data_IF_271650722332
#
_entry.id   IF_271650722332
#
_cell.length_a   1.000
_cell.length_b   1.000
_cell.length_c   1.000
_cell.angle_alpha   90.00
_cell.angle_beta   90.00
_cell.angle_gamma   90.00
#
_symmetry.space_group_name_H-M   'P 1'
#
loop_
_entity.id
_entity.type
_entity.pdbx_description
1 polymer ?
#
# COMPACT_ATOMS: atom_id res chain seq x y z
N UNK A 1 -7.35 11.53 12.00
CA UNK A 1 -6.47 10.93 11.54
C UNK A 1 -6.94 9.45 10.59
N UNK A 2 -8.40 8.58 10.69
CA UNK A 2 -8.17 7.97 8.78
C UNK A 2 -8.12 9.11 7.93
N UNK A 3 -8.72 10.30 8.50
CA UNK A 3 -8.52 11.18 7.16
C UNK A 3 -7.24 11.97 7.05
N UNK A 4 -6.34 11.58 7.44
CA UNK A 4 -4.92 12.47 7.50
C UNK A 4 -4.43 11.23 6.87
N UNK A 5 -4.35 9.41 7.16
CA UNK A 5 -4.08 8.37 6.35
C UNK A 5 -4.20 8.83 4.97
N UNK A 6 -6.15 8.37 4.76
CA UNK A 6 -6.59 8.84 4.00
C UNK A 6 -5.64 9.71 2.81
N UNK A 7 -5.79 10.69 3.33
CA UNK A 7 -4.83 12.21 3.05
C UNK A 7 -3.66 11.64 2.07
N UNK A 8 -2.50 11.22 3.07
CA UNK A 8 -1.42 10.50 2.73
C UNK A 8 -1.94 9.44 1.41
N UNK A 9 -2.56 8.54 1.60
CA UNK A 9 -2.76 7.28 0.34
C UNK A 9 -3.48 7.96 -0.55
N UNK A 10 -4.34 8.91 -0.83
CA UNK A 10 -4.13 9.83 -1.76
C UNK A 10 -3.96 10.07 -3.08
N UNK A 11 -2.23 10.78 -1.89
CA UNK A 11 -1.27 11.51 -2.92
C UNK A 11 -0.48 10.88 -3.34
N UNK A 12 -0.30 9.09 -2.56
CA UNK A 12 0.31 7.86 -3.10
C UNK A 12 -0.11 7.51 -4.47
N UNK A 13 -0.89 7.39 -4.03
CA UNK A 13 -2.36 6.54 -5.30
C UNK A 13 -2.32 7.97 -6.54
N UNK A 14 -2.33 9.11 -6.27
CA UNK A 14 -2.16 10.41 -7.61
C UNK A 14 -0.85 10.25 -7.88
N UNK A 15 0.12 10.42 -7.52
CA UNK A 15 1.76 9.75 -7.69
C UNK A 15 2.16 8.25 -8.45
N UNK A 16 1.30 7.54 -8.01
CA UNK A 16 1.37 6.15 -8.34
C UNK A 16 0.96 6.34 -10.34
N UNK A 17 -0.30 7.03 -9.85
CA UNK A 17 -0.89 7.08 -11.67
C UNK A 17 -0.60 8.20 -12.36
N UNK A 18 0.47 9.29 -11.63
CA UNK A 18 1.31 9.74 -12.40
C UNK A 18 2.65 9.18 -13.15
N UNK A 19 2.84 8.58 -12.35
CA UNK A 19 4.35 7.28 -12.65
C UNK A 19 3.89 6.60 -13.92
N UNK A 20 2.61 5.99 -13.82
CA UNK A 20 2.40 5.12 -14.87
C UNK A 20 2.07 5.47 -16.04
N UNK A 21 1.39 7.03 -16.12
CA UNK A 21 0.85 7.31 -17.51
C UNK A 21 1.90 8.04 -17.59
N UNK A 22 3.40 7.98 -17.43
CA UNK A 22 4.47 8.57 -17.98
C UNK A 22 5.38 8.12 -19.03
N UNK A 23 5.87 8.32 -19.77
CA UNK A 23 6.34 7.81 -20.88
C UNK A 23 8.16 9.01 -20.65
N UNK A 24 8.18 8.83 -19.89
CA UNK A 24 9.32 9.98 -19.78
C UNK A 24 10.17 9.26 -18.43
N UNK A 25 11.41 8.63 -18.63
CA UNK A 25 12.09 7.58 -17.44
C UNK A 25 12.79 9.01 -16.10
N UNK A 26 12.74 9.69 -16.63
CA UNK A 26 12.76 11.13 -16.04
C UNK A 26 11.83 11.74 -14.67
N UNK A 27 10.60 11.47 -15.46
CA UNK A 27 9.55 11.81 -14.63
C UNK A 27 9.22 10.80 -13.63
N UNK A 28 9.22 9.26 -14.23
CA UNK A 28 9.35 8.02 -13.14
C UNK A 28 10.70 7.84 -12.29
N UNK A 29 11.20 8.34 -12.49
CA UNK A 29 12.39 8.83 -10.90
C UNK A 29 11.84 9.92 -10.38
N UNK A 30 11.13 11.27 -10.97
CA UNK A 30 11.43 12.23 -10.14
C UNK A 30 9.99 11.71 -9.17
N UNK A 31 8.78 10.74 -9.62
CA UNK A 31 8.13 10.58 -9.21
C UNK A 31 8.32 9.50 -7.70
N UNK A 32 8.95 8.60 -8.03
CA UNK A 32 9.44 7.32 -7.17
C UNK A 32 10.52 8.38 -6.06
N UNK A 33 11.29 9.33 -6.67
CA UNK A 33 11.92 10.42 -5.45
C UNK A 33 11.14 11.13 -4.45
N UNK A 34 9.89 11.53 -5.28
CA UNK A 34 8.92 12.03 -4.63
C UNK A 34 8.16 11.30 -2.93
N UNK A 35 7.93 10.29 -4.05
CA UNK A 35 7.07 9.12 -3.09
C UNK A 35 7.95 8.69 -2.01
N UNK A 36 9.14 8.38 -2.32
CA UNK A 36 10.48 7.97 -1.06
C UNK A 36 10.28 9.46 -0.02
N UNK A 37 10.49 10.49 -0.39
CA UNK A 37 10.30 11.86 0.79
C UNK A 37 9.03 11.99 1.16
N UNK A 38 8.06 11.48 0.58
CA UNK A 38 7.15 11.54 1.52
C UNK A 38 6.54 10.12 2.63
N UNK A 39 7.36 9.15 1.88
CA UNK A 39 6.92 7.89 2.94
C UNK A 39 8.36 8.28 4.55
N UNK A 40 9.17 8.75 4.30
CA UNK A 40 10.23 9.30 5.37
C UNK A 40 9.18 10.27 6.27
N UNK A 41 8.36 10.43 5.87
CA UNK A 41 7.28 11.83 6.60
C UNK A 41 6.23 10.77 7.27
N UNK A 42 5.62 10.09 6.13
CA UNK A 42 4.39 9.09 6.62
C UNK A 42 4.73 7.92 7.51
N UNK A 43 5.85 7.38 7.10
CA UNK A 43 5.68 5.80 7.58
C UNK A 43 6.49 6.18 9.62
N UNK A 44 7.13 7.15 9.64
CA UNK A 44 7.75 7.09 11.27
C UNK A 44 6.41 8.06 12.00
N UNK A 45 5.64 8.94 10.95
CA UNK A 45 4.11 9.71 11.78
C UNK A 45 3.32 8.10 12.25
N UNK A 46 2.93 7.57 11.16
CA UNK A 46 1.78 6.60 11.19
C UNK A 46 2.48 4.93 12.43
N UNK A 47 3.98 4.86 12.36
CA UNK A 47 4.27 4.02 13.95
C UNK A 47 4.42 4.79 15.03
N UNK A 48 4.54 5.95 15.25
CA UNK A 48 4.25 6.80 16.21
C UNK A 48 2.65 6.58 16.62
N UNK A 49 1.97 6.89 15.80
CA UNK A 49 0.38 6.57 16.13
C UNK A 49 -0.08 4.93 16.20
N UNK A 50 0.47 4.19 15.99
CA UNK A 50 0.52 3.07 16.11
C UNK A 50 1.10 2.06 17.67
N UNK A 51 1.93 3.22 18.22
CA UNK A 51 2.43 2.65 19.10
C UNK A 51 1.43 3.80 20.54
N UNK A 52 1.36 4.79 20.24
CA UNK A 52 0.74 5.95 21.00
C UNK A 52 -0.78 5.60 21.38
N UNK A 53 -1.28 5.47 20.27
CA UNK A 53 -3.04 5.30 20.30
C UNK A 53 -3.25 3.68 20.42
N UNK A 54 -3.00 3.33 19.04
CA UNK A 54 -3.63 1.49 19.20
C UNK A 54 -2.73 1.00 20.07
N UNK A 55 -1.55 1.25 20.74
CA UNK A 55 -0.91 -0.08 21.39
C UNK A 55 -0.59 -1.18 20.49
N UNK A 56 -0.45 -1.20 18.86
CA UNK A 56 -0.11 -2.06 17.97
C UNK A 56 1.40 -2.40 17.17
N UNK A 57 2.07 -2.69 17.85
CA UNK A 57 3.35 -2.93 17.47
C UNK A 57 3.90 -3.82 16.15
N UNK A 58 2.83 -4.62 15.53
CA UNK A 58 3.11 -5.59 14.68
C UNK A 58 3.09 -5.11 13.48
N UNK A 59 2.49 -3.41 13.42
CA UNK A 59 2.59 -2.88 12.14
C UNK A 59 4.23 -1.62 12.37
N UNK A 60 4.84 -1.83 12.72
CA UNK A 60 5.97 -1.03 12.91
C UNK A 60 7.18 -1.66 11.89
N UNK A 61 7.26 -3.01 12.29
CA UNK A 61 8.01 -3.84 10.99
C UNK A 61 7.73 -3.28 9.35
N UNK A 62 6.24 -3.55 9.03
CA UNK A 62 5.72 -3.37 8.20
C UNK A 62 5.86 -2.06 7.89
N UNK A 63 6.16 -0.80 8.32
CA UNK A 63 6.35 0.80 8.33
C UNK A 63 7.75 0.51 7.58
N UNK A 64 8.66 -0.07 8.56
CA UNK A 64 9.96 0.06 8.45
C UNK A 64 10.14 -0.46 6.94
N UNK A 65 9.55 -2.16 6.34
CA UNK A 65 9.98 -2.58 5.04
C UNK A 65 9.38 -1.60 4.16
N UNK A 66 8.04 -0.70 4.18
CA UNK A 66 7.85 0.05 3.47
C UNK A 66 8.80 0.96 2.98
N UNK A 67 9.43 1.57 4.23
CA UNK A 67 10.24 2.62 4.17
C UNK A 67 11.58 2.12 3.08
N UNK A 68 12.03 1.25 3.44
CA UNK A 68 13.18 0.65 2.88
C UNK A 68 13.10 0.33 1.59
N UNK A 69 11.66 -0.60 1.04
CA UNK A 69 11.37 -0.16 -0.37
C UNK A 69 11.32 0.98 -1.25
N UNK A 70 10.98 2.09 -0.51
CA UNK A 70 11.08 3.61 -0.97
C UNK A 70 12.32 4.17 -1.51
N UNK A 71 13.18 3.64 -0.70
CA UNK A 71 14.61 3.72 -0.69
C UNK A 71 15.15 2.93 -1.18
N UNK A 72 14.98 2.02 -1.70
CA UNK A 72 15.43 1.43 -3.03
C UNK A 72 14.95 1.75 -4.54
N UNK A 73 13.86 2.14 -4.52
CA UNK A 73 13.45 2.91 -5.64
C UNK A 73 13.97 4.44 -5.96
N UNK A 74 14.56 5.09 -4.61
CA UNK A 74 15.26 6.64 -4.82
C UNK A 74 16.62 6.10 -5.44
N UNK A 75 17.23 4.65 -4.62
CA UNK A 75 18.70 5.36 -5.20
C UNK A 75 18.89 4.27 -5.79
N UNK A 76 17.90 3.69 -7.09
CA UNK A 76 18.42 2.23 -7.83
C UNK A 76 18.79 2.98 -8.97
N UNK A 77 19.68 2.43 -9.89
CA UNK A 77 19.65 2.77 -11.45
C UNK A 77 18.94 1.76 -12.51
N UNK A 78 18.64 0.87 -11.61
CA UNK A 78 17.74 -0.45 -12.87
C UNK A 78 16.25 0.23 -13.41
N UNK A 79 16.74 0.43 -14.57
CA UNK A 79 15.28 0.62 -15.25
C UNK A 79 14.18 0.09 -15.35
N UNK A 80 13.98 -1.55 -15.01
CA UNK A 80 13.17 -2.40 -14.60
C UNK A 80 12.41 -1.75 -13.31
N UNK A 81 13.66 -2.00 -12.18
CA UNK A 81 13.14 -1.65 -10.60
C UNK A 81 12.46 0.16 -10.62
N UNK A 82 12.49 1.08 -11.52
CA UNK A 82 12.14 2.53 -11.47
C UNK A 82 10.89 1.93 -12.29
N UNK A 83 10.94 1.39 -13.32
CA UNK A 83 9.52 1.45 -14.19
C UNK A 83 8.25 0.67 -13.27
N UNK A 84 8.72 0.07 -12.38
CA UNK A 84 7.90 -1.03 -11.50
C UNK A 84 7.44 -0.38 -10.39
N UNK A 85 8.23 0.88 -9.39
CA UNK A 85 7.91 2.01 -8.35
C UNK A 85 6.39 2.26 -8.60
N UNK A 86 6.17 3.52 -9.48
CA UNK A 86 4.64 3.22 -9.45
C UNK A 86 3.45 2.79 -9.34
N UNK A 87 3.64 1.52 -9.90
CA UNK A 87 2.21 0.20 -10.00
C UNK A 87 2.44 0.08 -8.54
N UNK A 88 4.13 -0.51 -7.90
CA UNK A 88 3.43 -0.66 -6.65
C UNK A 88 3.08 0.33 -5.48
N UNK A 89 3.43 1.36 -5.85
CA UNK A 89 3.24 2.52 -5.38
C UNK A 89 1.87 2.56 -4.93
N UNK A 90 0.90 2.61 -6.75
CA UNK A 90 -0.34 2.47 -6.80
C UNK A 90 -0.99 1.70 -6.28
N UNK A 91 -0.85 0.26 -6.02
CA UNK A 91 -1.41 -0.71 -5.78
C UNK A 91 -1.34 -0.92 -4.26
N UNK A 92 -0.15 -0.66 -3.56
CA UNK A 92 -0.15 -0.75 -1.87
C UNK A 92 -1.00 0.55 -1.50
N UNK A 93 -0.40 1.65 -1.44
CA UNK A 93 -1.44 2.92 -1.29
C UNK A 93 -3.31 2.93 -1.96
N UNK A 94 -3.16 2.56 -2.91
CA UNK A 94 -4.41 2.61 -3.05
C UNK A 94 -5.66 1.37 -2.46
N UNK A 95 -5.02 0.14 -1.73
CA UNK A 95 -5.36 -0.82 -0.76
C UNK A 95 -5.57 -0.12 0.20
N UNK A 96 -4.66 0.35 0.87
CA UNK A 96 -4.60 1.44 2.15
C UNK A 96 -5.76 2.37 2.02
N UNK A 97 -5.91 2.82 0.89
CA UNK A 97 -7.32 4.41 0.63
C UNK A 97 -8.26 3.71 0.84
N UNK A 98 -8.49 2.08 0.39
CA UNK A 98 -9.97 1.89 0.18
C UNK A 98 -10.27 0.87 1.91
N UNK A 99 -9.44 0.92 2.19
CA UNK A 99 -9.38 0.29 3.90
C UNK A 99 -9.86 1.49 4.52
N UNK A 100 -9.41 2.32 4.94
CA UNK A 100 -9.70 3.78 4.97
C UNK A 100 -11.02 4.52 4.49
N UNK A 101 -11.14 4.44 3.47
CA UNK A 101 -12.39 4.82 3.12
C UNK A 101 -13.44 3.80 3.96
N UNK A 102 -13.74 2.68 3.93
CA UNK A 102 -13.87 1.42 4.62
C UNK A 102 -14.54 1.72 6.16
N UNK A 103 -13.12 2.14 6.30
CA UNK A 103 -13.19 2.81 8.21
C UNK A 103 -14.22 3.71 8.44
N UNK A 104 -14.19 4.83 7.26
CA UNK A 104 -14.72 5.74 7.38
C UNK A 104 -16.25 5.77 7.33
N UNK A 105 -16.74 4.74 6.36
CA UNK A 105 -18.18 4.42 6.03
C UNK A 105 -18.66 3.37 6.76
N UNK A 106 -17.75 2.95 7.51
CA UNK A 106 -18.09 1.80 8.84
C UNK A 106 -18.79 2.96 9.81
N UNK A 107 -17.95 3.65 10.41
CA UNK A 107 -17.96 4.89 11.52
C UNK A 107 -19.58 5.62 11.37
N UNK A 108 -19.60 5.99 9.93
CA UNK A 108 -21.12 6.91 9.57
C UNK A 108 -21.93 5.71 9.49
N UNK A 109 -21.81 4.21 9.77
CA UNK A 109 -22.76 3.64 9.38
C UNK A 109 -23.53 3.40 8.21
N UNK A 110 -23.04 3.26 7.31
CA UNK A 110 -23.21 3.84 5.61
C UNK A 110 -22.53 2.97 4.87
N UNK A 111 -21.83 1.58 5.78
CA UNK A 111 -21.15 0.48 5.14
C UNK A 111 -22.19 -0.49 5.08
N UNK A 112 -22.60 -0.61 3.88
CA UNK A 112 -23.73 -2.13 3.42
C UNK A 112 -22.16 -3.58 3.41
N UNK A 113 -22.92 -4.71 3.55
CA UNK A 113 -22.56 -5.93 2.85
C UNK A 113 -21.81 -5.82 1.11
N UNK A 114 -22.95 -5.34 1.18
CA UNK A 114 -22.53 -5.17 -0.72
C UNK A 114 -21.32 -4.49 -1.09
N UNK A 115 -21.17 -3.33 -0.42
CA UNK A 115 -19.93 -1.73 -0.11
C UNK A 115 -18.91 -2.60 0.16
N UNK A 116 -19.24 -3.05 1.51
CA UNK A 116 -17.95 -4.33 2.00
C UNK A 116 -17.25 -5.30 1.30
N UNK A 117 -17.90 -6.10 0.99
CA UNK A 117 -17.99 -7.45 -0.25
C UNK A 117 -16.99 -6.50 -1.27
N UNK A 118 -17.60 -5.71 -2.08
CA UNK A 118 -16.62 -5.21 -3.42
C UNK A 118 -15.87 -4.62 -3.12
N UNK A 119 -14.72 -3.89 -1.97
CA UNK A 119 -13.74 -2.88 -1.66
C UNK A 119 -13.08 -4.41 -1.31
N UNK A 120 -13.75 -5.39 0.01
CA UNK A 120 -12.74 -6.93 -0.18
C UNK A 120 -11.92 -7.27 -1.61
N UNK A 121 -13.17 -7.70 -2.49
CA UNK A 121 -12.39 -7.89 -4.24
C UNK A 121 -11.57 -7.37 -4.85
N UNK A 122 -11.56 -5.43 -4.53
CA UNK A 122 -10.84 -4.55 -5.11
C UNK A 122 -9.49 -4.70 -4.67
N UNK A 123 -9.44 -4.88 -2.98
CA UNK A 123 -8.20 -5.15 -2.31
C UNK A 123 -7.77 -6.61 -2.40
N UNK A 124 -8.24 -7.35 -2.70
CA UNK A 124 -7.83 -8.70 -3.04
C UNK A 124 -7.18 -8.45 -4.80
N UNK A 125 -8.11 -8.49 -5.18
CA UNK A 125 -7.34 -8.00 -6.88
C UNK A 125 -6.23 -7.27 -6.82
N UNK A 126 -6.61 -5.72 -6.28
CA UNK A 126 -5.02 -5.26 -6.82
C UNK A 126 -3.80 -5.81 -5.61
N UNK A 127 -3.75 -6.72 -4.83
CA UNK A 127 -2.91 -7.31 -3.83
C UNK A 127 -2.72 -8.72 -4.40
N UNK A 128 -3.43 -9.31 -5.39
CA UNK A 128 -3.03 -10.68 -5.65
C UNK A 128 -2.72 -10.77 -7.19
N UNK A 129 -3.48 -9.89 -8.24
CA UNK A 129 -3.27 -9.96 -9.40
C UNK A 129 -2.60 -8.70 -9.59
N UNK A 130 -2.56 -7.61 -9.49
CA UNK A 130 -1.34 -6.73 -9.78
C UNK A 130 -0.06 -6.82 -9.41
N UNK A 131 -0.15 -6.64 -8.21
CA UNK A 131 1.06 -6.98 -7.40
C UNK A 131 2.19 -8.37 -7.67
N UNK A 132 1.44 -9.48 -7.61
CA UNK A 132 2.21 -10.64 -8.01
C UNK A 132 3.25 -10.80 -9.28
N UNK A 133 2.37 -10.33 -10.32
CA UNK A 133 3.54 -10.40 -11.60
C UNK A 133 4.83 -9.23 -11.43
N UNK A 134 4.57 -8.06 -11.01
CA UNK A 134 5.70 -7.11 -10.40
C UNK A 134 6.41 -7.97 -9.25
N UNK A 135 5.93 -8.68 -8.83
CA UNK A 135 7.22 -9.30 -7.62
C UNK A 135 7.99 -10.14 -8.30
N UNK A 136 7.67 -10.82 -9.80
CA UNK A 136 8.28 -11.46 -10.63
C UNK A 136 9.55 -10.98 -10.80
N UNK A 137 8.75 -9.36 -11.19
CA UNK A 137 10.11 -8.64 -12.24
C UNK A 137 11.12 -8.19 -11.13
N UNK A 138 10.96 -8.39 -9.99
CA UNK A 138 11.82 -8.03 -8.87
C UNK A 138 12.57 -9.27 -8.33
N UNK A 139 12.09 -9.99 -9.29
CA UNK A 139 13.19 -11.44 -8.15
C UNK A 139 14.53 -11.23 -8.13
N UNK A 140 14.71 -10.97 -9.47
CA UNK A 140 16.79 -10.56 -8.98
C UNK A 140 17.14 -9.26 -8.23
N UNK A 141 16.19 -8.75 -7.47
CA UNK A 141 16.73 -7.69 -6.43
C UNK A 141 15.95 -8.14 -4.81
N UNK A 142 16.70 -9.89 -4.04
CA UNK A 142 16.40 -9.98 -3.63
C UNK A 142 15.86 -9.69 -1.87
N UNK A 143 16.48 -7.96 -1.91
CA UNK A 143 15.86 -7.38 -0.97
C UNK A 143 14.46 -7.12 -1.24
N UNK A 144 14.43 -6.61 -2.09
CA UNK A 144 12.71 -6.16 -2.87
C UNK A 144 12.12 -7.54 -2.57
N UNK A 145 12.20 -8.27 -3.60
CA UNK A 145 12.00 -9.16 -3.47
C UNK A 145 11.09 -10.16 -2.06
N UNK A 146 12.29 -10.32 -0.97
CA UNK A 146 12.02 -11.17 0.20
C UNK A 146 11.03 -9.56 0.57
N UNK A 147 11.36 -8.50 0.66
CA UNK A 147 10.67 -7.51 1.38
C UNK A 147 9.04 -7.32 1.14
N UNK A 148 8.99 -7.88 0.00
CA UNK A 148 7.42 -8.00 -0.54
C UNK A 148 6.98 -8.93 -0.56
N UNK A 149 7.38 -10.08 -0.72
CA UNK A 149 6.72 -11.50 -0.01
C UNK A 149 5.97 -11.28 1.25
N UNK A 150 6.78 -10.59 1.97
CA UNK A 150 6.29 -10.40 3.67
C UNK A 150 5.17 -9.50 3.07
N UNK A 151 5.20 -8.53 2.92
CA UNK A 151 4.20 -7.25 2.79
C UNK A 151 2.82 -8.53 1.83
N UNK A 152 2.96 -9.37 1.24
CA UNK A 152 2.35 -10.35 0.34
C UNK A 152 1.29 -11.11 1.29
N UNK A 153 2.31 -11.66 2.22
CA UNK A 153 1.34 -12.60 2.91
C UNK A 153 1.00 -11.53 4.14
N UNK A 154 0.92 -10.97 4.60
CA UNK A 154 0.50 -10.09 5.62
C UNK A 154 -1.04 -9.67 4.79
N UNK A 155 -0.61 -9.29 4.08
CA UNK A 155 -1.76 -8.72 3.25
C UNK A 155 -2.96 -9.45 2.98
N UNK A 156 -2.91 -11.25 2.83
CA UNK A 156 -3.65 -12.36 2.34
C UNK A 156 -3.70 -12.47 3.53
N UNK A 157 -3.41 -12.76 5.20
CA UNK A 157 -3.68 -12.68 6.05
C UNK A 157 -4.67 -12.01 6.31
N UNK A 158 -5.00 -10.71 6.17
CA UNK A 158 -5.44 -9.51 6.31
C UNK A 158 -7.18 -9.51 5.63
N UNK A 159 -6.97 -10.08 4.39
CA UNK A 159 -8.31 -10.11 3.39
C UNK A 159 -8.95 -11.13 4.10
N UNK A 160 -8.69 -12.80 4.54
CA UNK A 160 -8.63 -13.46 5.29
C UNK A 160 -10.12 -12.93 6.51
N UNK A 161 -9.01 -11.90 7.37
CA UNK A 161 -9.70 -11.74 8.57
C UNK A 161 -10.78 -11.06 8.01
N UNK A 162 -11.04 -9.76 7.35
CA UNK A 162 -11.81 -8.97 6.69
C UNK A 162 -13.26 -9.87 6.20
N UNK A 163 -12.68 -11.00 5.34
CA UNK A 163 -13.77 -11.59 4.85
C UNK A 163 -14.52 -12.72 6.22
N UNK A 164 -13.65 -12.93 6.87
CA UNK A 164 -14.43 -13.74 8.25
C UNK A 164 -15.59 -12.62 9.31
N UNK A 165 -15.14 -11.23 9.19
CA UNK A 165 -16.02 -10.47 9.41
C UNK A 165 -17.09 -9.88 8.64
N UNK A 166 -17.02 -10.12 7.38
CA UNK A 166 -18.41 -9.76 6.71
C UNK A 166 -19.04 -10.66 6.95
N UNK A 167 -18.81 -12.00 7.01
CA UNK A 167 -19.58 -13.06 7.49
C UNK A 167 -20.27 -13.08 8.46
N UNK A 168 -19.63 -12.64 9.71
CA UNK A 168 -20.19 -12.23 11.18
C UNK A 168 -20.99 -11.01 11.56
N UNK A 169 -21.25 -10.32 10.61
CA UNK A 169 -21.63 -9.15 11.02
C UNK A 169 -22.52 -9.17 10.22
N UNK A 170 -23.09 -9.83 9.03
CA UNK A 170 -23.71 -9.62 8.15
C UNK A 170 -24.76 -10.51 7.39
N UNK A 171 -24.30 -12.24 8.18
CA UNK A 171 -24.78 -13.15 8.19
C UNK A 171 -25.64 -13.25 9.36
#
# INVERSE_FOLDING_TARGET
MVLINSTFNSIFVFLGLIGMVSKSLNRIQYVNKLSCLMSTIYFPYDSYLEIKKYKRFTFIPHHIIALLISYVFYFTNDIKIIKSGPILLFCAEGTSLLLNLRIMLKNNNKLTKNIDSTFLFIYLFLRNMIMTPILYTLRYNKLLWYSWLLIFVMSNVWGLKWYKNIIKYYN
#
